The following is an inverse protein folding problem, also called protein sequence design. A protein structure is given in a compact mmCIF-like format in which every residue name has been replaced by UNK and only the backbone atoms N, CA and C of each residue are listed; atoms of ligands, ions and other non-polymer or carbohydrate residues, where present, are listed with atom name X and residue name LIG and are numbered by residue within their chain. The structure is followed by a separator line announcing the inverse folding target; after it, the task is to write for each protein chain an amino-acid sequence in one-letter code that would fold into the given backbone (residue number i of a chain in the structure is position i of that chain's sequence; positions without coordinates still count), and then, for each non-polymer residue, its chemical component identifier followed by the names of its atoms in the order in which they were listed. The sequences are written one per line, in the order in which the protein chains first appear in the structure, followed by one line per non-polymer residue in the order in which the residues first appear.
data_IF_894640041213
#
_entry.id   IF_894640041213
#
_cell.length_a   1.000
_cell.length_b   1.000
_cell.length_c   1.000
_cell.angle_alpha   90.00
_cell.angle_beta   90.00
_cell.angle_gamma   90.00
#
_symmetry.space_group_name_H-M   'P 1'
#
loop_
_entity.id
_entity.type
_entity.pdbx_description
1 polymer ?
#
# COMPACT_ATOMS: atom_id res chain seq x y z
N UNK A 1 12.52 19.12 24.23
CA UNK A 1 12.61 18.55 23.30
C UNK A 1 11.39 17.26 22.80
N UNK A 2 10.33 17.70 22.55
CA UNK A 2 9.05 15.79 22.19
C UNK A 2 9.74 15.11 20.85
N UNK A 3 10.06 13.94 21.61
CA UNK A 3 10.29 12.85 21.63
C UNK A 3 8.99 12.19 20.90
N UNK A 4 9.42 12.89 19.26
CA UNK A 4 7.70 12.50 18.03
C UNK A 4 8.55 10.72 18.11
N UNK A 5 7.19 10.14 18.94
CA UNK A 5 7.77 8.38 18.81
C UNK A 5 6.47 8.36 17.29
N UNK A 6 7.20 7.75 16.28
CA UNK A 6 7.04 7.43 14.80
C UNK A 6 5.96 6.13 15.32
N UNK A 7 6.04 5.92 16.31
CA UNK A 7 4.98 4.35 16.64
C UNK A 7 3.43 5.11 17.34
N UNK A 8 2.87 6.45 17.50
CA UNK A 8 1.81 7.03 17.85
C UNK A 8 1.10 7.57 16.24
N UNK A 9 1.77 7.38 15.17
CA UNK A 9 0.70 8.15 13.94
C UNK A 9 0.00 6.93 13.05
N UNK A 10 0.42 5.54 13.58
CA UNK A 10 -0.43 4.41 13.30
C UNK A 10 -1.53 3.83 14.18
N UNK A 11 -2.89 3.67 14.53
CA UNK A 11 -3.31 2.73 15.89
C UNK A 11 -2.77 1.45 15.63
N UNK A 12 -2.67 1.10 17.10
CA UNK A 12 -1.92 -0.13 17.06
C UNK A 12 -3.26 -1.31 16.46
N UNK A 13 -4.64 -1.01 16.58
CA UNK A 13 -5.44 -1.97 15.69
C UNK A 13 -5.06 -2.27 13.99
N UNK A 14 -4.30 -1.15 13.71
CA UNK A 14 -4.24 -1.69 12.19
C UNK A 14 -2.85 -2.82 11.52
N UNK A 15 -1.87 -2.47 12.93
CA UNK A 15 -0.55 -2.99 12.47
C UNK A 15 -0.90 -4.32 13.28
N UNK A 16 -0.23 -5.87 12.37
CA UNK A 16 -0.51 -6.94 12.89
C UNK A 16 1.11 -7.20 14.14
N UNK A 17 0.92 -7.75 15.14
CA UNK A 17 1.27 -7.97 16.37
C UNK A 17 2.61 -8.05 15.93
N UNK A 18 2.86 -8.72 15.05
CA UNK A 18 4.75 -9.39 14.77
C UNK A 18 5.47 -8.70 13.38
N UNK A 19 5.02 -7.06 13.39
CA UNK A 19 5.37 -6.52 11.89
C UNK A 19 6.17 -4.98 12.61
N UNK A 20 6.97 -5.00 12.69
CA UNK A 20 7.21 -3.21 12.71
C UNK A 20 7.10 -2.25 12.29
N UNK A 21 5.83 -1.46 12.69
CA UNK A 21 4.88 -0.38 12.80
C UNK A 21 6.20 0.50 11.63
N UNK A 22 7.33 0.53 11.53
CA UNK A 22 7.89 1.45 10.93
C UNK A 22 7.89 1.38 9.32
N UNK A 23 7.94 -0.27 8.98
CA UNK A 23 8.05 -0.82 8.27
C UNK A 23 7.13 -0.78 7.29
N UNK A 24 5.30 -0.57 7.68
CA UNK A 24 4.39 -0.49 7.19
C UNK A 24 4.23 1.02 6.51
N UNK A 25 5.08 2.00 7.29
CA UNK A 25 4.78 3.29 7.40
C UNK A 25 5.67 3.50 6.44
N UNK A 26 6.78 3.21 6.16
CA UNK A 26 7.58 2.98 5.12
C UNK A 26 7.19 2.29 3.29
N UNK A 27 6.96 1.27 3.66
CA UNK A 27 5.70 0.90 2.31
C UNK A 27 5.07 1.75 2.14
N UNK A 28 3.74 2.67 3.06
CA UNK A 28 2.92 3.53 2.35
C UNK A 28 4.00 4.60 1.67
N UNK A 29 4.85 4.94 2.63
CA UNK A 29 5.05 6.21 1.80
C UNK A 29 5.82 6.10 0.71
N UNK A 30 6.60 4.86 0.54
CA UNK A 30 7.27 4.12 -0.57
C UNK A 30 6.09 4.78 -2.03
N UNK A 31 5.14 3.88 -1.59
CA UNK A 31 3.90 3.23 -2.57
C UNK A 31 3.41 5.02 -2.82
N UNK A 32 3.45 5.65 -1.87
CA UNK A 32 2.74 7.35 -2.36
C UNK A 32 3.87 8.43 -2.97
N UNK A 33 5.19 8.29 -2.66
CA UNK A 33 5.89 9.21 -3.13
C UNK A 33 6.24 8.32 -5.30
N UNK A 34 6.15 7.01 -4.96
CA UNK A 34 6.37 6.31 -6.66
C UNK A 34 5.27 6.87 -7.55
N UNK A 35 4.27 6.69 -6.67
CA UNK A 35 2.73 7.12 -7.14
C UNK A 35 2.39 8.35 -7.71
N UNK A 36 3.56 9.44 -7.29
CA UNK A 36 3.52 11.08 -7.91
C UNK A 36 3.90 10.92 -9.17
N UNK A 37 5.20 9.94 -9.18
CA UNK A 37 5.98 9.73 -10.71
C UNK A 37 4.60 10.11 -11.82
N UNK A 38 3.74 9.32 -11.60
CA UNK A 38 2.53 9.32 -12.56
C UNK A 38 2.06 10.83 -13.45
N UNK A 39 1.83 11.70 -12.14
CA UNK A 39 1.91 13.24 -12.65
C UNK A 39 2.32 13.32 -14.18
N UNK A 40 3.34 12.52 -14.54
CA UNK A 40 4.14 12.92 -15.70
C UNK A 40 3.30 12.37 -16.53
N UNK A 41 2.44 11.31 -16.19
CA UNK A 41 1.21 11.04 -17.56
C UNK A 41 0.10 12.12 -18.16
N UNK A 42 0.30 13.22 -17.14
CA UNK A 42 -0.85 14.50 -17.83
C UNK A 42 0.07 15.33 -18.81
N UNK A 43 -0.73 14.44 -20.23
CA UNK A 43 -0.22 14.96 -21.70
C UNK A 43 -1.06 16.64 -21.46
N UNK A 44 -0.42 17.18 -21.15
CA UNK A 44 -0.59 18.60 -21.54
C UNK A 44 -1.80 19.11 -20.27
N UNK A 45 -2.68 18.34 -19.55
CA UNK A 45 -3.55 18.75 -18.14
C UNK A 45 -3.34 17.95 -17.01
N UNK A 46 -3.04 19.14 -16.26
CA UNK A 46 -3.00 18.76 -14.70
C UNK A 46 -3.77 18.02 -13.82
N UNK A 47 -5.36 18.16 -14.45
CA UNK A 47 -6.21 17.75 -13.91
C UNK A 47 -6.13 16.05 -14.16
N UNK A 48 -5.79 15.69 -15.42
CA UNK A 48 -5.92 14.41 -15.52
C UNK A 48 -4.15 13.65 -14.86
N UNK A 49 -3.32 14.25 -15.12
CA UNK A 49 -1.97 14.10 -14.07
C UNK A 49 -2.26 13.83 -12.42
N UNK A 50 -3.03 14.44 -12.23
CA UNK A 50 -4.05 14.22 -10.76
C UNK A 50 -4.60 12.90 -10.38
N UNK A 51 -5.64 12.53 -11.59
CA UNK A 51 -6.65 11.74 -11.51
C UNK A 51 -5.73 9.97 -11.62
N UNK A 52 -4.21 10.45 -12.35
CA UNK A 52 -3.81 8.92 -12.53
C UNK A 52 -3.20 8.90 -11.22
N UNK A 53 -2.21 9.98 -10.40
CA UNK A 53 -1.74 9.72 -8.83
C UNK A 53 -3.09 9.12 -8.52
N UNK A 54 -4.18 9.78 -8.11
CA UNK A 54 -5.24 9.43 -7.26
C UNK A 54 -5.92 7.76 -7.63
N UNK A 55 -5.99 7.34 -9.02
CA UNK A 55 -6.35 6.04 -9.30
C UNK A 55 -5.06 5.46 -8.64
N UNK A 56 -3.85 5.17 -8.97
CA UNK A 56 -2.39 4.64 -8.28
C UNK A 56 -2.51 4.55 -6.96
N UNK A 57 -2.93 5.92 -6.01
CA UNK A 57 -3.34 5.41 -4.84
C UNK A 57 -4.09 4.21 -4.44
N UNK A 58 -5.34 4.41 -4.75
CA UNK A 58 -6.81 3.73 -4.72
C UNK A 58 -6.37 2.18 -5.40
N UNK A 59 -5.79 2.03 -6.36
CA UNK A 59 -5.24 0.70 -6.75
C UNK A 59 -4.21 -0.13 -6.03
N UNK A 60 -3.34 0.70 -5.22
CA UNK A 60 -2.13 0.19 -5.04
C UNK A 60 -2.01 -0.21 -3.51
N UNK A 61 -2.95 1.39 -2.87
CA UNK A 61 -2.97 1.10 -1.53
C UNK A 61 -4.31 0.66 -0.88
N UNK A 62 -5.69 0.49 -2.10
CA UNK A 62 -6.43 0.02 -1.22
C UNK A 62 -7.20 -1.18 -2.17
N UNK A 63 -7.07 -1.34 -3.47
CA UNK A 63 -7.59 -2.19 -4.22
C UNK A 63 -6.71 -3.51 -4.17
N UNK A 64 -5.85 -3.48 -4.54
CA UNK A 64 -5.27 -4.43 -4.52
C UNK A 64 -4.64 -5.18 -3.21
N UNK A 65 -4.21 -4.47 -2.14
CA UNK A 65 -4.25 -5.29 -0.71
C UNK A 65 -5.96 -5.64 -0.04
N UNK A 66 -6.89 -5.29 -0.61
CA UNK A 66 -7.90 -5.34 -0.08
C UNK A 66 -8.81 -6.93 -0.87
N UNK A 67 -8.58 -7.25 -1.96
CA UNK A 67 -8.95 -8.03 -2.89
C UNK A 67 -7.43 -9.73 -2.60
N UNK A 68 -6.72 -9.08 -2.07
CA UNK A 68 -5.50 -9.64 -1.17
C UNK A 68 -6.32 -10.28 0.07
N UNK A 69 -6.83 -9.93 0.61
CA UNK A 69 -7.07 -9.71 2.26
C UNK A 69 -8.73 -10.40 1.76
N UNK A 70 -9.11 -10.09 0.72
CA UNK A 70 -10.78 -10.78 0.71
C UNK A 70 -10.49 -12.35 0.60
N UNK A 71 -10.04 -12.35 -0.64
CA UNK A 71 -9.28 -13.49 -1.49
C UNK A 71 -8.35 -14.88 -0.18
N UNK A 72 -8.09 -14.34 1.12
CA UNK A 72 -7.47 -14.96 2.28
C UNK A 72 -8.61 -15.12 3.17
N UNK A 73 -9.83 -14.99 3.07
CA UNK A 73 -10.65 -14.86 4.35
C UNK A 73 -10.90 -16.01 4.33
N UNK A 74 -11.37 -16.79 2.93
CA UNK A 74 -11.34 -18.76 3.07
C UNK A 74 -10.92 -19.74 4.05
N UNK A 75 -9.10 -18.69 3.99
CA UNK A 75 -8.16 -19.73 4.69
C UNK A 75 -8.30 -19.28 6.16
N UNK A 76 -8.50 -18.30 6.48
CA UNK A 76 -9.11 -17.35 7.96
C UNK A 76 -10.27 -18.37 8.64
N UNK A 77 -11.05 -18.19 7.64
CA UNK A 77 -12.79 -19.57 7.96
C UNK A 77 -11.98 -20.78 8.38
N UNK A 78 -11.05 -21.27 7.65
CA UNK A 78 -10.51 -22.84 8.06
C UNK A 78 -9.72 -22.48 9.36
N UNK A 79 -8.68 -21.63 9.63
CA UNK A 79 -7.60 -21.78 10.48
C UNK A 79 -7.07 -20.44 10.88
N UNK A 80 -8.16 -20.15 12.41
CA UNK A 80 -7.88 -19.15 13.04
C UNK A 80 -6.94 -18.36 13.64
N UNK A 81 -5.36 -19.01 13.07
CA UNK A 81 -4.24 -18.76 13.51
C UNK A 81 -3.79 -17.52 12.53
N UNK A 82 -4.74 -17.61 11.19
CA UNK A 82 -4.12 -16.55 10.13
C UNK A 82 -4.64 -15.25 10.50
N UNK A 83 -3.45 -14.08 10.26
CA UNK A 83 -4.12 -12.93 10.53
C UNK A 83 -4.07 -12.12 9.03
N UNK A 84 -5.31 -11.85 8.99
CA UNK A 84 -5.57 -11.08 7.46
C UNK A 84 -4.85 -10.22 7.15
N UNK A 85 -4.79 -9.25 8.29
CA UNK A 85 -3.94 -8.12 8.13
C UNK A 85 -2.67 -8.15 7.97
N UNK A 86 -1.83 -9.48 8.13
CA UNK A 86 -0.64 -9.82 7.54
C UNK A 86 -0.85 -9.70 5.61
N UNK A 87 -2.07 -10.81 5.41
CA UNK A 87 -2.24 -10.66 4.06
C UNK A 87 -2.72 -9.51 3.48
N UNK A 88 -3.27 -8.46 4.15
CA UNK A 88 -3.25 -6.92 3.95
C UNK A 88 -1.93 -6.31 3.25
N UNK A 89 -1.02 -6.42 4.04
CA UNK A 89 0.22 -5.44 4.20
C UNK A 89 1.39 -6.91 3.01
N UNK A 90 0.28 -7.90 3.28
CA UNK A 90 1.45 -8.97 1.43
C UNK A 90 0.53 -8.56 0.55
N UNK A 91 -0.44 -8.01 0.09
CA UNK A 91 -0.88 -7.51 -0.75
C UNK A 91 -0.64 -5.94 -1.55
N UNK A 92 -0.23 -4.98 -0.23
CA UNK A 92 0.53 -3.85 -0.18
C UNK A 92 1.90 -3.82 -0.97
N UNK A 93 2.65 -4.72 -0.15
CA UNK A 93 4.03 -5.50 -0.83
C UNK A 93 4.31 -5.64 -1.94
N UNK A 94 2.88 -6.62 -2.66
CA UNK A 94 2.99 -6.94 -3.94
C UNK A 94 2.60 -5.82 -5.15
N UNK A 95 1.58 -4.74 -3.96
CA UNK A 95 1.31 -3.93 -5.10
C UNK A 95 2.25 -2.54 -5.64
N UNK A 96 3.26 -2.79 -4.57
CA UNK A 96 4.55 -2.24 -4.95
C UNK A 96 5.47 -2.97 -5.80
N UNK A 97 5.68 -4.16 -6.11
CA UNK A 97 6.55 -4.95 -6.87
C UNK A 97 5.72 -5.04 -8.22
N UNK A 98 3.91 -4.80 -8.33
CA UNK A 98 3.70 -4.55 -9.48
C UNK A 98 4.19 -3.32 -10.37
N UNK A 99 4.23 -1.86 -9.45
CA UNK A 99 4.16 -0.62 -9.56
C UNK A 99 5.57 -0.57 -10.03
N UNK A 100 6.85 -1.20 -9.65
CA UNK A 100 8.17 -1.16 -10.03
C UNK A 100 8.19 -2.01 -11.27
N UNK A 101 7.63 -2.92 -11.65
CA UNK A 101 7.28 -3.67 -12.48
C UNK A 101 6.99 -2.73 -13.99
N UNK A 102 5.73 -1.88 -12.98
CA UNK A 102 5.28 -1.25 -14.12
C UNK A 102 6.15 -0.18 -14.87
N UNK A 103 7.38 0.32 -14.04
CA UNK A 103 7.80 2.11 -14.03
C UNK A 103 9.27 0.97 -15.09
N UNK A 104 9.19 -0.26 -14.64
CA UNK A 104 10.38 -0.83 -15.58
C UNK A 104 10.21 -1.08 -17.43
N UNK A 105 9.47 -1.91 -17.24
CA UNK A 105 8.53 -2.28 -18.66
C UNK A 105 8.23 -0.85 -19.77
N UNK A 106 7.71 0.31 -18.88
CA UNK A 106 7.79 1.55 -19.42
C UNK A 106 9.01 2.17 -20.04
N UNK A 107 9.73 1.59 -20.28
CA UNK A 107 10.92 1.96 -21.04
C UNK A 107 10.77 2.66 -22.73
#
# INVERSE_FOLDING_TARGET
MANFKISNILPDRFVPKDIPKGLILTLIIVIMLTSLSAYRYGNGNSIQGMLHVLENWVLYLVLIPSCTALVSMPIKYRDDSFDVRMAYYLGMFVGLLFMMAKLRYWR
#
